data_IF_693610894390
#
_entry.id   IF_693610894390
#
_cell.length_a   1.000
_cell.length_b   1.000
_cell.length_c   1.000
_cell.angle_alpha   90.00
_cell.angle_beta   90.00
_cell.angle_gamma   90.00
#
_symmetry.space_group_name_H-M   'P 1'
#
loop_
_entity.id
_entity.type
_entity.pdbx_description
1 polymer ?
#
# COMPACT_ATOMS: atom_id res chain seq x y z
N UNK A 1 -44.52 58.45 33.77
CA UNK A 1 -45.32 58.10 35.38
C UNK A 1 -45.53 57.08 36.19
N UNK A 2 -45.40 56.93 37.30
CA UNK A 2 -45.90 56.34 38.51
C UNK A 2 -45.14 54.51 38.22
N UNK A 3 -44.07 54.36 39.37
CA UNK A 3 -44.04 52.81 40.10
C UNK A 3 -45.25 52.58 40.88
N UNK A 4 -45.17 51.00 40.77
CA UNK A 4 -46.01 50.81 42.23
C UNK A 4 -45.07 49.50 42.53
N UNK A 5 -44.88 49.16 43.67
CA UNK A 5 -44.04 48.05 44.36
C UNK A 5 -44.81 46.79 44.67
N UNK A 6 -44.15 45.15 44.65
CA UNK A 6 -43.72 44.50 45.74
C UNK A 6 -44.81 44.34 46.81
N UNK A 7 -44.95 42.91 46.71
CA UNK A 7 -45.17 41.96 48.04
C UNK A 7 -44.97 40.70 47.36
N UNK A 8 -44.01 39.85 48.56
CA UNK A 8 -43.36 38.83 47.76
C UNK A 8 -44.04 37.44 49.49
N UNK A 9 -44.00 36.45 49.26
CA UNK A 9 -44.26 35.46 50.28
C UNK A 9 -43.25 34.52 50.05
N UNK A 10 -42.32 33.93 51.22
CA UNK A 10 -41.42 32.83 51.04
C UNK A 10 -41.93 31.44 51.70
N UNK A 11 -42.11 30.46 50.79
CA UNK A 11 -41.04 29.41 51.70
C UNK A 11 -41.18 28.07 51.14
N UNK A 12 -40.33 27.08 50.82
CA UNK A 12 -40.96 25.81 51.05
C UNK A 12 -40.26 25.06 49.94
N UNK A 13 -38.89 24.96 49.46
CA UNK A 13 -38.48 23.91 48.46
C UNK A 13 -38.13 22.73 48.99
N UNK A 14 -38.37 21.09 48.25
CA UNK A 14 -37.93 20.39 48.88
C UNK A 14 -36.81 19.85 48.14
N UNK A 15 -35.57 19.75 49.22
CA UNK A 15 -33.96 19.26 48.44
C UNK A 15 -33.90 18.10 47.93
N UNK A 16 -33.84 18.55 46.70
CA UNK A 16 -33.58 16.74 46.04
C UNK A 16 -32.50 16.27 45.71
N UNK A 17 -32.58 14.71 46.09
CA UNK A 17 -31.24 14.02 46.73
C UNK A 17 -30.33 13.84 45.04
N UNK A 18 -30.67 14.45 44.22
CA UNK A 18 -29.69 14.16 43.00
C UNK A 18 -28.01 14.41 42.99
N UNK A 19 -27.57 15.02 44.19
CA UNK A 19 -26.16 15.78 44.16
C UNK A 19 -25.83 13.64 45.11
N UNK A 20 -26.55 13.65 45.69
CA UNK A 20 -26.12 12.17 46.28
C UNK A 20 -25.61 11.03 45.45
N UNK A 21 -26.84 11.06 44.31
CA UNK A 21 -27.13 9.95 43.49
C UNK A 21 -25.80 10.27 42.18
N UNK A 22 -25.19 11.11 41.68
CA UNK A 22 -24.55 11.71 40.98
C UNK A 22 -22.51 11.27 41.51
N UNK A 23 -22.35 11.69 42.81
CA UNK A 23 -21.80 10.79 43.84
C UNK A 23 -21.68 9.36 43.60
N UNK A 24 -22.71 8.46 43.97
CA UNK A 24 -22.61 7.40 43.56
C UNK A 24 -22.33 6.53 42.26
N UNK A 25 -22.77 7.43 41.36
CA UNK A 25 -22.36 7.08 39.73
C UNK A 25 -21.64 7.28 39.93
N UNK A 26 -20.51 8.33 40.33
CA UNK A 26 -19.10 9.03 39.16
C UNK A 26 -18.10 7.31 40.98
N UNK A 27 -18.72 7.49 42.03
CA UNK A 27 -17.81 6.16 42.36
C UNK A 27 -17.84 4.99 41.78
N UNK A 28 -19.25 4.25 41.65
CA UNK A 28 -19.32 3.23 40.85
C UNK A 28 -18.53 3.55 39.58
N UNK A 29 -18.56 4.48 39.04
CA UNK A 29 -17.83 4.47 37.75
C UNK A 29 -16.39 4.16 37.30
N UNK A 30 -15.60 4.72 38.84
CA UNK A 30 -14.04 4.87 39.08
C UNK A 30 -14.07 3.07 39.19
N UNK A 31 -14.95 2.46 40.20
CA UNK A 31 -15.02 1.40 40.69
C UNK A 31 -14.75 0.38 39.87
N UNK A 32 -16.11 0.34 38.72
CA UNK A 32 -15.86 0.22 37.47
C UNK A 32 -14.33 0.33 36.61
N UNK A 33 -14.17 1.25 36.41
CA UNK A 33 -13.13 1.71 35.39
C UNK A 33 -11.96 0.91 36.27
N UNK A 34 -11.43 1.45 37.62
CA UNK A 34 -10.40 0.74 38.23
C UNK A 34 -10.61 -0.68 38.11
N UNK A 35 -11.32 -1.73 38.19
CA UNK A 35 -11.75 -2.98 37.89
C UNK A 35 -11.49 -3.24 36.43
N UNK A 36 -12.05 -2.69 35.41
CA UNK A 36 -11.64 -3.03 33.67
C UNK A 36 -10.26 -2.90 33.75
N UNK A 37 -9.77 -1.81 34.40
CA UNK A 37 -8.46 -2.00 33.77
C UNK A 37 -7.36 -2.20 34.81
N UNK A 38 -7.84 -3.37 35.84
CA UNK A 38 -6.95 -4.18 36.32
C UNK A 38 -7.11 -5.77 35.58
N UNK A 39 -8.30 -5.99 35.39
CA UNK A 39 -8.98 -6.84 34.61
C UNK A 39 -8.27 -7.48 33.39
N UNK A 40 -7.54 -6.44 32.48
CA UNK A 40 -6.86 -6.91 31.54
C UNK A 40 -5.46 -7.16 31.72
N UNK A 41 -4.88 -8.95 31.80
CA UNK A 41 -3.26 -8.80 32.09
C UNK A 41 -2.81 -7.81 31.26
N UNK A 42 -1.62 -7.54 31.65
CA UNK A 42 -0.67 -6.15 31.36
C UNK A 42 0.08 -7.13 30.31
N UNK A 43 -0.88 -6.64 28.91
CA UNK A 43 0.11 -7.50 27.70
C UNK A 43 1.71 -7.35 28.06
N UNK A 44 2.03 -8.25 28.49
CA UNK A 44 3.70 -8.15 28.31
C UNK A 44 4.06 -8.51 26.81
N UNK A 45 4.08 -7.15 26.59
CA UNK A 45 5.12 -7.29 24.82
C UNK A 45 6.48 -7.70 24.82
N UNK A 46 6.38 -9.40 25.42
CA UNK A 46 7.45 -9.61 25.75
C UNK A 46 7.87 -9.93 23.83
N UNK A 47 9.33 -9.19 23.33
CA UNK A 47 9.38 -9.28 22.28
C UNK A 47 8.27 -9.62 21.48
N UNK A 48 8.36 -8.63 19.79
CA UNK A 48 7.91 -9.12 18.52
C UNK A 48 8.30 -10.07 18.48
N UNK A 49 7.85 -11.36 18.24
CA UNK A 49 8.44 -12.36 17.94
C UNK A 49 7.79 -12.56 16.21
N UNK A 50 8.58 -12.15 15.65
CA UNK A 50 8.47 -12.14 13.98
C UNK A 50 8.30 -13.86 13.61
N UNK A 51 6.84 -14.05 12.77
CA UNK A 51 6.91 -15.11 12.06
C UNK A 51 8.36 -15.63 11.66
N UNK A 52 8.60 -16.71 11.70
CA UNK A 52 9.94 -17.80 11.00
C UNK A 52 9.78 -17.17 9.81
N UNK A 53 8.87 -16.98 9.21
CA UNK A 53 8.88 -16.91 7.70
C UNK A 53 9.65 -14.93 7.15
N UNK A 54 9.41 -14.40 7.77
CA UNK A 54 9.90 -12.63 7.88
C UNK A 54 11.56 -13.35 8.36
N UNK A 55 11.95 -13.83 9.12
CA UNK A 55 13.67 -14.03 9.73
C UNK A 55 13.86 -14.82 8.58
N UNK A 56 13.60 -16.16 7.77
CA UNK A 56 13.77 -16.62 6.74
C UNK A 56 14.32 -16.01 5.83
N UNK A 57 13.13 -15.11 5.08
CA UNK A 57 13.92 -14.49 4.25
C UNK A 57 14.75 -13.34 4.59
N UNK A 58 15.50 -12.81 5.25
CA UNK A 58 16.56 -12.05 5.99
C UNK A 58 17.50 -13.34 5.90
N UNK A 59 17.80 -14.30 6.63
CA UNK A 59 19.02 -15.30 6.90
C UNK A 59 19.03 -16.07 5.40
N UNK A 60 18.11 -16.43 4.51
CA UNK A 60 18.57 -17.28 3.39
C UNK A 60 20.37 -17.08 2.91
N UNK A 61 20.72 -18.32 3.00
CA UNK A 61 21.84 -18.91 3.31
C UNK A 61 22.10 -19.55 1.98
N UNK A 62 22.86 -19.15 1.00
CA UNK A 62 23.38 -20.80 0.16
C UNK A 62 21.97 -21.71 -0.54
N UNK A 63 21.37 -20.80 -1.11
CA UNK A 63 20.27 -21.78 -2.32
C UNK A 63 20.54 -21.08 -3.35
N UNK A 64 21.67 -21.00 -3.91
CA UNK A 64 21.44 -21.11 -5.78
C UNK A 64 21.05 -21.75 -6.52
N UNK A 65 19.93 -22.72 -5.77
CA UNK A 65 19.77 -23.92 -6.33
C UNK A 65 18.20 -24.03 -7.32
N UNK A 66 17.36 -22.76 -6.95
CA UNK A 66 16.03 -22.98 -7.78
C UNK A 66 15.78 -22.25 -9.15
N UNK A 67 17.04 -20.66 -9.31
CA UNK A 67 17.42 -20.47 -10.72
C UNK A 67 17.80 -21.41 -11.86
N UNK A 68 18.70 -21.86 -11.23
CA UNK A 68 18.83 -23.16 -12.38
C UNK A 68 17.90 -24.03 -12.63
N UNK A 69 17.14 -24.73 -11.96
CA UNK A 69 16.30 -25.45 -12.09
C UNK A 69 14.86 -25.27 -12.98
N UNK A 70 14.35 -24.41 -12.22
CA UNK A 70 13.44 -23.33 -13.59
C UNK A 70 13.97 -23.72 -14.88
N UNK A 71 15.54 -22.78 -14.77
CA UNK A 71 15.67 -22.54 -16.54
C UNK A 71 16.34 -23.73 -17.02
N UNK A 72 16.47 -24.69 -16.27
CA UNK A 72 17.02 -26.23 -16.79
C UNK A 72 15.61 -26.52 -17.43
N UNK A 73 14.41 -26.59 -16.72
CA UNK A 73 13.05 -26.90 -17.59
C UNK A 73 12.14 -26.34 -18.74
N UNK A 74 12.83 -25.33 -18.79
CA UNK A 74 12.99 -24.37 -19.93
C UNK A 74 13.34 -24.56 -20.78
N UNK A 75 14.90 -24.96 -20.44
CA UNK A 75 15.49 -25.04 -21.87
C UNK A 75 15.48 -26.80 -22.34
N UNK A 76 15.11 -27.66 -21.52
CA UNK A 76 14.76 -28.82 -21.81
C UNK A 76 13.88 -29.40 -22.78
N UNK A 77 12.66 -28.16 -22.05
CA UNK A 77 11.20 -27.99 -23.58
C UNK A 77 11.23 -27.45 -24.52
N UNK A 78 12.52 -26.29 -24.64
CA UNK A 78 12.69 -25.79 -26.09
C UNK A 78 13.52 -26.50 -26.86
N UNK A 79 14.47 -27.59 -26.09
CA UNK A 79 15.29 -28.74 -27.45
C UNK A 79 14.95 -29.58 -27.90
N UNK A 80 13.78 -30.24 -27.07
CA UNK A 80 12.70 -31.26 -27.62
C UNK A 80 12.05 -30.90 -28.76
N UNK A 81 11.82 -30.52 -29.28
CA UNK A 81 11.56 -30.02 -31.06
C UNK A 81 12.22 -29.74 -31.84
N UNK A 82 12.86 -30.12 -31.87
CA UNK A 82 14.04 -30.48 -33.29
C UNK A 82 14.72 -31.59 -33.41
N UNK A 83 13.45 -32.47 -33.69
CA UNK A 83 13.20 -33.85 -34.61
C UNK A 83 12.44 -34.29 -35.24
N UNK A 84 12.46 -34.43 -36.06
CA UNK A 84 11.55 -35.27 -37.11
C UNK A 84 10.41 -34.73 -37.93
N UNK A 85 10.12 -34.58 -39.61
CA UNK A 85 9.44 -34.79 -40.31
C UNK A 85 9.36 -36.24 -40.49
N UNK A 86 8.13 -36.46 -40.60
CA UNK A 86 7.24 -37.38 -41.57
C UNK A 86 5.71 -37.01 -41.96
N UNK A 87 5.33 -36.85 -43.61
CA UNK A 87 4.10 -36.70 -43.18
C UNK A 87 3.02 -38.14 -43.04
N UNK A 88 1.80 -37.80 -42.73
CA UNK A 88 0.57 -38.40 -43.37
C UNK A 88 -0.54 -38.20 -43.18
N UNK A 89 -1.90 -37.70 -44.06
CA UNK A 89 -3.25 -37.12 -43.93
C UNK A 89 -3.97 -37.96 -43.56
N UNK A 90 -4.77 -37.79 -42.16
CA UNK A 90 -6.02 -38.18 -42.19
C UNK A 90 -6.72 -37.31 -41.09
N UNK A 91 -7.65 -36.99 -40.96
CA UNK A 91 -8.92 -36.16 -40.41
C UNK A 91 -8.33 -35.36 -39.49
N UNK A 92 -8.70 -34.23 -39.58
CA UNK A 92 -8.07 -32.96 -39.21
C UNK A 92 -9.46 -32.69 -37.77
N UNK A 93 -9.69 -33.43 -36.71
CA UNK A 93 -10.25 -33.01 -35.51
C UNK A 93 -9.28 -31.89 -35.29
N UNK A 94 -10.21 -30.62 -35.17
CA UNK A 94 -9.71 -29.40 -34.65
C UNK A 94 -9.07 -29.62 -33.28
N UNK A 95 -7.85 -29.22 -33.08
CA UNK A 95 -6.82 -29.55 -32.45
C UNK A 95 -6.79 -28.21 -31.43
N UNK A 96 -7.59 -27.86 -30.87
CA UNK A 96 -7.93 -26.56 -29.72
C UNK A 96 -6.90 -27.17 -28.64
N UNK A 97 -5.28 -26.59 -29.03
CA UNK A 97 -4.35 -26.90 -27.75
C UNK A 97 -3.80 -26.24 -28.14
N UNK A 98 -4.13 -24.36 -27.60
CA UNK A 98 -2.99 -23.55 -27.91
C UNK A 98 -1.92 -23.35 -26.77
N UNK A 99 -0.82 -23.49 -26.74
CA UNK A 99 0.59 -23.54 -25.00
C UNK A 99 -0.33 -22.27 -24.62
N UNK A 100 -0.80 -21.18 -25.49
CA UNK A 100 -0.63 -19.58 -25.12
C UNK A 100 -1.92 -19.42 -24.55
N UNK A 101 -3.00 -19.89 -23.96
CA UNK A 101 -4.48 -20.00 -23.75
C UNK A 101 -4.18 -19.35 -21.72
N UNK A 102 -4.39 -18.79 -21.24
CA UNK A 102 -4.38 -18.98 -19.55
C UNK A 102 -5.18 -19.99 -19.49
N UNK A 103 -4.78 -19.97 -17.93
CA UNK A 103 -4.71 -21.59 -16.90
C UNK A 103 -6.51 -21.65 -17.01
N UNK A 104 -7.61 -22.55 -17.23
CA UNK A 104 -8.81 -22.60 -17.65
C UNK A 104 -9.43 -21.99 -18.69
N UNK A 105 -8.94 -20.97 -19.72
CA UNK A 105 -9.01 -21.17 -20.86
C UNK A 105 -8.46 -21.78 -22.46
N UNK A 106 -8.06 -22.93 -21.95
CA UNK A 106 -7.23 -23.28 -22.59
C UNK A 106 -8.55 -24.20 -24.02
N UNK A 107 -9.76 -24.59 -23.68
CA UNK A 107 -10.29 -25.10 -24.51
C UNK A 107 -11.17 -23.69 -25.47
N UNK A 108 -10.61 -22.29 -25.17
CA UNK A 108 -11.06 -21.39 -26.19
C UNK A 108 -10.29 -21.36 -27.16
N UNK A 109 -10.82 -20.67 -28.48
CA UNK A 109 -9.92 -20.34 -29.30
C UNK A 109 -9.12 -18.94 -29.27
N UNK A 110 -7.89 -18.81 -29.89
CA UNK A 110 -7.47 -17.89 -29.52
C UNK A 110 -7.74 -16.01 -29.46
N UNK A 111 -8.52 -16.28 -30.48
CA UNK A 111 -9.63 -14.77 -30.95
C UNK A 111 -11.12 -14.54 -30.14
N UNK A 112 -10.81 -15.63 -29.11
CA UNK A 112 -11.96 -15.04 -27.74
C UNK A 112 -11.43 -14.84 -26.46
N UNK A 113 -9.84 -15.21 -26.54
CA UNK A 113 -9.07 -15.10 -25.07
C UNK A 113 -8.41 -13.28 -25.40
N UNK A 114 -8.69 -12.98 -24.45
CA UNK A 114 -8.32 -11.55 -23.82
C UNK A 114 -6.91 -11.67 -22.84
N UNK A 115 -6.07 -11.76 -22.90
CA UNK A 115 -5.09 -12.08 -21.59
C UNK A 115 -4.69 -10.92 -20.55
N UNK A 116 -5.43 -9.67 -21.24
CA UNK A 116 -5.40 -8.70 -20.15
C UNK A 116 -6.69 -7.88 -19.78
N UNK A 117 -7.01 -7.17 -19.06
CA UNK A 117 -8.43 -6.23 -18.72
C UNK A 117 -7.64 -4.86 -17.68
N UNK A 118 -8.77 -3.89 -17.98
CA UNK A 118 -8.28 -2.31 -17.25
C UNK A 118 -9.52 -2.34 -16.47
N UNK A 119 -9.62 -1.12 -16.32
CA UNK A 119 -10.22 -0.62 -15.18
C UNK A 119 -11.81 0.65 -15.99
N UNK A 120 -11.28 0.04 -17.50
CA UNK A 120 -12.11 1.43 -18.24
C UNK A 120 -13.66 0.50 -18.69
N UNK A 121 -14.52 1.44 -17.95
CA UNK A 121 -16.11 1.47 -18.51
C UNK A 121 -16.23 1.21 -19.77
N UNK A 122 -16.63 0.00 -20.50
CA UNK A 122 -17.18 -0.39 -21.87
C UNK A 122 -18.42 -0.09 -22.08
N UNK A 123 -18.79 0.48 -23.31
CA UNK A 123 -20.45 0.16 -23.55
C UNK A 123 -20.62 -1.03 -24.15
N UNK A 124 -21.76 -1.61 -24.14
CA UNK A 124 -22.14 -2.73 -24.41
C UNK A 124 -22.48 -2.85 -26.31
N UNK A 125 -22.39 -1.63 -26.49
CA UNK A 125 -22.42 -1.42 -28.37
C UNK A 125 -21.62 -0.74 -29.11
N UNK A 126 -21.53 -0.39 -30.19
CA UNK A 126 -20.68 0.73 -31.02
C UNK A 126 -19.45 0.34 -30.87
N UNK A 127 -18.44 1.17 -31.15
CA UNK A 127 -16.96 0.79 -31.42
C UNK A 127 -16.25 1.08 -29.69
N UNK A 128 -15.33 0.09 -29.69
CA UNK A 128 -15.04 0.16 -28.39
C UNK A 128 -13.73 1.45 -28.33
N UNK A 129 -13.22 1.35 -29.50
CA UNK A 129 -12.15 2.04 -29.62
C UNK A 129 -12.81 3.85 -29.39
N UNK A 130 -14.22 4.27 -29.37
CA UNK A 130 -14.67 5.39 -29.02
C UNK A 130 -14.94 5.38 -27.56
N UNK A 131 -14.44 4.38 -26.76
CA UNK A 131 -15.37 4.62 -25.75
C UNK A 131 -14.32 5.28 -24.77
N UNK A 132 -12.95 4.91 -25.14
CA UNK A 132 -11.92 6.19 -24.62
C UNK A 132 -11.24 7.16 -25.45
N UNK A 133 -11.53 7.80 -25.49
CA UNK A 133 -11.38 9.33 -25.80
C UNK A 133 -9.71 10.33 -25.31
N UNK A 134 -9.46 9.79 -24.66
CA UNK A 134 -7.77 9.73 -24.14
C UNK A 134 -7.53 8.07 -22.83
N UNK A 135 -6.43 8.06 -22.81
CA UNK A 135 -5.68 6.72 -22.22
C UNK A 135 -5.04 7.53 -21.41
N UNK A 136 -5.33 7.69 -19.82
CA UNK A 136 -4.48 7.54 -18.81
C UNK A 136 -3.45 6.73 -18.94
N UNK A 137 -2.84 6.90 -18.83
CA UNK A 137 -0.83 6.47 -18.53
C UNK A 137 0.04 5.77 -17.20
N UNK A 138 -0.74 6.18 -16.32
CA UNK A 138 -0.48 6.22 -15.25
C UNK A 138 -1.59 6.22 -13.83
N UNK A 139 -1.79 5.40 -12.93
CA UNK A 139 -2.61 5.16 -11.97
C UNK A 139 -1.66 5.87 -10.30
N UNK A 140 -2.70 6.45 -10.05
CA UNK A 140 -2.18 6.76 -8.50
C UNK A 140 -3.79 5.98 -7.55
N UNK A 141 -3.52 5.49 -6.67
CA UNK A 141 -3.91 5.09 -5.50
C UNK A 141 -3.75 5.89 -4.12
N UNK A 142 -4.84 6.06 -3.31
CA UNK A 142 -4.96 6.54 -1.94
C UNK A 142 -5.95 5.67 -1.03
N UNK A 143 -5.13 5.66 0.07
CA UNK A 143 -6.33 5.07 1.02
C UNK A 143 -6.29 5.74 1.93
N UNK A 144 -7.82 5.85 2.09
CA UNK A 144 -8.64 6.80 2.54
C UNK A 144 -9.86 6.99 3.56
N UNK A 145 -9.77 7.80 3.95
CA UNK A 145 -10.72 8.08 5.16
C UNK A 145 -11.41 9.61 4.89
N UNK A 146 -12.42 9.74 5.35
CA UNK A 146 -13.64 10.94 5.50
C UNK A 146 -12.64 12.39 5.97
N UNK A 147 -11.98 11.84 7.08
CA UNK A 147 -11.46 13.52 7.46
C UNK A 147 -10.41 13.51 6.78
N UNK A 148 -9.72 13.00 6.33
CA UNK A 148 -8.14 13.30 5.13
C UNK A 148 -9.21 13.72 4.07
N UNK A 149 -9.79 14.19 3.65
CA UNK A 149 -10.81 14.51 2.40
C UNK A 149 -9.67 16.00 1.77
N UNK A 150 -10.02 17.02 2.52
CA UNK A 150 -9.00 17.95 2.55
C UNK A 150 -7.70 17.89 1.62
N UNK A 151 -6.94 16.83 2.49
CA UNK A 151 -5.36 16.48 1.81
C UNK A 151 -5.51 16.07 0.67
N UNK A 152 -6.45 14.99 0.63
CA UNK A 152 -6.50 14.14 -0.83
C UNK A 152 -6.84 14.91 -1.82
N UNK A 153 -7.98 16.03 -1.45
CA UNK A 153 -8.05 16.92 -2.51
C UNK A 153 -7.18 18.18 -2.90
N UNK A 154 -5.92 18.43 -2.02
CA UNK A 154 -4.68 19.09 -2.29
C UNK A 154 -3.66 18.09 -2.85
N UNK A 155 -3.83 16.78 -3.21
CA UNK A 155 -2.94 15.77 -3.53
C UNK A 155 -3.63 15.50 -5.47
N UNK A 156 -4.91 15.64 -5.12
CA UNK A 156 -5.50 15.25 -6.44
C UNK A 156 -4.74 16.18 -7.66
N UNK A 157 -5.22 17.85 -6.73
CA UNK A 157 -4.53 18.87 -7.90
C UNK A 157 -2.87 18.89 -8.41
N UNK A 158 -2.44 17.59 -7.96
CA UNK A 158 -1.05 17.73 -8.32
C UNK A 158 -0.68 16.70 -9.66
N UNK A 159 -1.73 16.04 -9.52
CA UNK A 159 -1.56 14.95 -10.80
C UNK A 159 -2.49 15.32 -12.59
N UNK A 160 -2.32 15.46 -13.36
CA UNK A 160 -2.45 15.59 -14.69
C UNK A 160 -3.96 14.65 -14.94
N UNK A 161 -4.43 15.17 -16.00
CA UNK A 161 -5.40 14.30 -16.64
C UNK A 161 -5.10 12.65 -17.44
N UNK A 162 -3.05 12.61 -17.62
CA UNK A 162 -2.68 11.21 -17.87
C UNK A 162 -3.38 10.49 -16.56
N UNK A 163 -3.56 10.70 -15.32
CA UNK A 163 -3.73 9.99 -14.38
C UNK A 163 -4.96 9.24 -14.05
N UNK A 164 -5.39 8.22 -13.51
CA UNK A 164 -6.34 7.17 -13.40
C UNK A 164 -6.07 7.91 -11.71
N UNK A 165 -7.33 7.84 -11.23
CA UNK A 165 -7.46 8.30 -9.95
C UNK A 165 -8.37 7.33 -9.42
N UNK A 166 -7.92 6.51 -8.02
CA UNK A 166 -8.54 5.48 -7.66
C UNK A 166 -8.40 5.57 -5.89
N UNK A 167 -9.42 5.61 -5.38
CA UNK A 167 -10.07 5.77 -3.93
C UNK A 167 -10.28 4.71 -3.30
N UNK A 168 -8.99 3.96 -2.10
CA UNK A 168 -9.41 2.71 -1.19
C UNK A 168 -10.35 3.14 0.00
N UNK A 169 -11.78 3.21 0.43
CA UNK A 169 -12.40 3.71 1.31
C UNK A 169 -12.33 2.74 2.70
N UNK A 170 -11.08 3.00 3.46
CA UNK A 170 -11.42 1.87 4.52
C UNK A 170 -12.63 2.26 5.38
N UNK A 171 -13.57 3.86 5.55
CA UNK A 171 -14.06 3.88 6.36
C UNK A 171 -16.35 3.76 6.05
N UNK A 172 -16.27 3.47 4.27
CA UNK A 172 -17.60 3.14 3.87
C UNK A 172 -18.16 4.14 3.09
N UNK A 173 -17.15 5.28 3.45
CA UNK A 173 -18.06 6.67 3.51
C UNK A 173 -17.68 7.38 1.89
N UNK A 174 -18.09 6.37 0.88
CA UNK A 174 -17.51 7.54 -0.44
C UNK A 174 -18.67 8.59 -1.04
N UNK A 175 -20.05 8.35 -0.67
CA UNK A 175 -21.26 9.73 -1.02
C UNK A 175 -20.61 10.63 -0.71
N UNK A 176 -19.84 10.72 0.26
CA UNK A 176 -19.50 11.97 1.01
C UNK A 176 -18.52 12.58 0.45
N UNK A 177 -17.78 12.23 -0.49
CA UNK A 177 -16.77 12.61 -1.90
C UNK A 177 -17.34 13.46 -3.16
N UNK A 178 -18.74 13.08 -3.11
CA UNK A 178 -19.40 13.65 -4.24
C UNK A 178 -19.98 15.14 -4.74
N UNK A 179 -19.10 15.85 -3.10
CA UNK A 179 -18.70 17.32 -3.36
C UNK A 179 -17.45 17.66 -3.89
N UNK A 180 -16.82 16.95 -4.72
CA UNK A 180 -15.53 17.10 -5.32
C UNK A 180 -15.48 16.52 -7.00
N UNK A 181 -16.05 17.13 -7.96
CA UNK A 181 -16.28 17.10 -9.00
C UNK A 181 -15.42 16.32 -9.66
N UNK A 182 -13.53 16.28 -9.31
CA UNK A 182 -12.92 14.79 -10.06
C UNK A 182 -13.68 13.90 -9.33
N UNK A 183 -13.60 13.49 -8.14
CA UNK A 183 -14.37 12.66 -7.18
C UNK A 183 -15.11 11.62 -8.00
N UNK A 184 -16.11 12.02 -8.66
CA UNK A 184 -17.24 11.81 -9.70
C UNK A 184 -16.69 11.31 -11.00
N UNK A 185 -15.24 11.35 -11.11
CA UNK A 185 -14.40 10.27 -12.29
C UNK A 185 -13.45 9.64 -11.45
N UNK A 186 -13.66 9.47 -10.75
CA UNK A 186 -12.46 8.92 -9.91
C UNK A 186 -13.28 7.38 -9.53
N UNK A 187 -11.97 6.17 -9.37
CA UNK A 187 -12.67 4.79 -9.18
C UNK A 187 -12.70 4.50 -7.91
N UNK A 188 -14.10 4.25 -7.08
CA UNK A 188 -14.41 4.25 -5.57
C UNK A 188 -14.62 2.42 -5.14
N UNK A 189 -13.25 2.02 -4.30
CA UNK A 189 -13.16 0.92 -3.79
C UNK A 189 -13.55 1.11 -2.43
N UNK A 190 -14.74 0.91 -1.91
CA UNK A 190 -15.29 0.87 -0.34
C UNK A 190 -15.05 -1.06 0.70
N UNK A 191 -14.33 -0.94 1.26
CA UNK A 191 -14.75 -2.40 2.30
C UNK A 191 -14.84 -2.00 3.49
N UNK A 192 -14.42 -1.47 4.40
CA UNK A 192 -14.83 -1.27 6.09
C UNK A 192 -13.26 -2.05 6.31
N UNK A 193 -12.69 -1.07 7.62
CA UNK A 193 -11.66 -2.02 8.05
C UNK A 193 -10.51 -2.69 7.28
N UNK A 194 -10.12 -2.48 6.42
CA UNK A 194 -9.25 -2.87 5.36
C UNK A 194 -7.85 -1.67 5.33
N UNK A 195 -6.69 -3.08 4.91
CA UNK A 195 -5.52 -1.70 4.61
C UNK A 195 -5.37 -1.77 3.59
N UNK A 196 -4.25 -0.34 2.79
CA UNK A 196 -3.76 -0.25 2.13
C UNK A 196 -3.35 -1.36 1.24
N UNK A 197 -2.16 -2.25 1.51
CA UNK A 197 -1.86 -3.20 1.12
C UNK A 197 -3.38 -4.62 0.81
N UNK A 198 -4.28 -4.93 1.67
CA UNK A 198 -4.92 -5.45 1.34
C UNK A 198 -6.49 -4.79 0.11
N UNK A 199 -6.18 -3.78 -0.01
CA UNK A 199 -6.92 -3.18 -1.36
C UNK A 199 -5.88 -3.69 -2.44
N UNK A 200 -5.06 -2.75 -2.79
CA UNK A 200 -3.57 -3.26 -3.44
C UNK A 200 -3.72 -4.78 -4.01
N UNK A 201 -3.62 -5.53 -2.86
CA UNK A 201 -3.48 -7.31 -3.46
C UNK A 201 -4.71 -7.84 -3.93
N UNK A 202 -5.82 -6.52 -4.08
CA UNK A 202 -7.65 -7.41 -4.45
C UNK A 202 -7.40 -6.43 -5.92
N UNK A 203 -7.28 -4.98 -5.83
CA UNK A 203 -7.98 -4.81 -6.96
C UNK A 203 -6.55 -3.95 -8.01
N UNK A 204 -5.30 -4.37 -7.60
CA UNK A 204 -4.33 -4.04 -8.89
C UNK A 204 -3.93 -4.77 -8.81
N UNK A 205 -4.47 -6.17 -9.44
CA UNK A 205 -3.66 -7.32 -10.49
C UNK A 205 -3.33 -6.97 -11.67
N UNK A 206 -1.60 -7.17 -11.94
CA UNK A 206 -0.73 -7.52 -12.87
C UNK A 206 -1.47 -6.78 -14.28
N UNK A 207 -2.26 -7.90 -14.63
CA UNK A 207 -2.93 -7.88 -15.46
C UNK A 207 -4.59 -7.15 -15.83
N UNK A 208 -5.02 -6.32 -14.66
CA UNK A 208 -5.77 -5.02 -14.55
C UNK A 208 -5.29 -4.06 -14.84
N UNK A 209 -4.23 -3.39 -14.20
CA UNK A 209 -3.27 -2.61 -14.06
C UNK A 209 -2.15 -2.43 -15.30
N UNK A 210 -2.22 -3.71 -16.19
CA UNK A 210 -1.60 -3.45 -17.18
C UNK A 210 -1.57 -2.10 -18.21
N UNK A 211 -2.18 -1.68 -18.61
CA UNK A 211 -2.25 -0.67 -19.26
C UNK A 211 -1.15 0.61 -18.97
N UNK A 212 -0.78 0.49 -17.21
CA UNK A 212 -0.29 1.75 -16.58
C UNK A 212 1.00 1.55 -16.43
N UNK A 213 1.89 2.47 -16.87
CA UNK A 213 3.43 2.28 -16.87
C UNK A 213 3.89 2.85 -15.40
N UNK A 214 3.28 3.54 -14.63
CA UNK A 214 3.59 3.74 -13.25
C UNK A 214 2.19 3.85 -12.03
N UNK A 215 2.58 3.15 -11.24
CA UNK A 215 1.36 2.57 -10.20
C UNK A 215 1.52 3.37 -9.02
N UNK A 216 0.86 4.45 -8.97
CA UNK A 216 1.52 5.17 -6.91
C UNK A 216 0.35 4.59 -6.37
N UNK A 217 0.90 4.05 -5.02
CA UNK A 217 0.26 3.73 -3.93
C UNK A 217 0.60 4.57 -2.47
N UNK A 218 -0.29 5.04 -2.29
CA UNK A 218 -0.16 6.40 -1.71
C UNK A 218 -0.45 6.75 -0.53
N UNK A 219 -0.07 7.20 0.89
CA UNK A 219 -1.04 7.30 2.11
C UNK A 219 -1.65 8.51 1.75
N UNK A 220 -2.52 8.87 2.91
CA UNK A 220 -3.58 9.73 3.17
C UNK A 220 -3.19 11.09 3.45
N UNK A 221 -1.86 10.94 4.06
CA UNK A 221 -1.58 12.21 4.81
C UNK A 221 -0.41 12.39 4.70
N UNK A 222 0.29 12.32 3.35
CA UNK A 222 1.52 12.97 2.85
C UNK A 222 0.69 14.72 2.63
N UNK A 223 2.10 15.17 2.67
CA UNK A 223 2.22 16.79 2.27
C UNK A 223 2.36 17.14 0.44
N UNK A 224 1.67 17.58 -0.19
CA UNK A 224 2.23 17.32 -1.58
C UNK A 224 2.52 19.22 -1.79
N UNK A 225 3.30 20.05 -0.92
CA UNK A 225 2.94 22.04 -1.02
C UNK A 225 4.11 21.78 -1.99
N UNK A 226 4.98 21.30 -2.28
CA UNK A 226 5.97 20.77 -3.25
C UNK A 226 6.14 20.16 -4.31
N UNK A 227 5.29 19.26 -4.25
CA UNK A 227 5.47 18.27 -5.34
C UNK A 227 4.80 18.68 -6.78
N UNK A 228 5.29 17.55 -7.73
CA UNK A 228 4.75 18.24 -9.22
C UNK A 228 4.99 16.51 -9.40
N UNK A 229 4.10 15.93 -10.10
CA UNK A 229 4.25 14.46 -10.73
C UNK A 229 4.69 14.22 -11.85
N UNK A 230 4.17 15.31 -12.75
CA UNK A 230 5.11 15.29 -14.40
C UNK A 230 6.59 15.42 -14.29
N UNK A 231 6.84 16.26 -13.07
CA UNK A 231 8.25 16.07 -12.97
C UNK A 231 9.35 15.41 -11.95
N UNK A 232 7.97 14.48 -11.10
CA UNK A 232 8.73 13.55 -10.49
C UNK A 232 8.83 12.39 -12.00
N UNK A 233 7.68 11.92 -12.75
CA UNK A 233 7.73 10.66 -13.35
C UNK A 233 9.22 11.22 -14.64
N UNK A 234 9.15 12.63 -14.89
CA UNK A 234 10.32 12.60 -15.86
C UNK A 234 11.82 12.18 -14.92
N UNK A 235 11.96 12.16 -13.68
CA UNK A 235 12.97 12.04 -12.80
C UNK A 235 13.31 10.67 -12.66
N UNK A 236 12.30 10.16 -12.98
CA UNK A 236 11.83 8.33 -12.85
C UNK A 236 12.32 7.75 -13.91
N UNK A 237 11.98 8.21 -14.94
CA UNK A 237 12.27 7.79 -16.32
C UNK A 237 13.58 8.18 -16.44
N UNK A 238 14.40 9.29 -16.44
CA UNK A 238 15.53 9.42 -16.86
C UNK A 238 16.39 8.71 -16.06
N UNK A 239 15.99 8.43 -14.81
CA UNK A 239 17.50 7.37 -14.10
C UNK A 239 17.03 5.71 -14.14
N UNK A 240 15.64 5.41 -14.68
CA UNK A 240 15.25 4.32 -14.67
C UNK A 240 15.05 3.29 -13.48
N UNK A 241 14.45 4.26 -12.46
CA UNK A 241 13.81 4.08 -11.42
C UNK A 241 12.53 2.70 -11.64
N UNK A 242 12.46 1.51 -11.36
CA UNK A 242 11.82 0.50 -11.18
C UNK A 242 10.89 0.66 -10.09
N UNK A 243 11.42 1.01 -9.01
CA UNK A 243 10.43 1.16 -7.87
C UNK A 243 10.98 2.79 -7.31
N UNK A 244 10.38 3.33 -6.78
CA UNK A 244 10.71 4.70 -6.09
C UNK A 244 9.52 5.43 -5.35
N UNK A 245 10.26 6.42 -4.53
CA UNK A 245 9.01 7.13 -3.79
C UNK A 245 9.77 8.43 -3.92
N UNK A 246 9.06 9.86 -3.39
CA UNK A 246 9.37 11.23 -3.89
C UNK A 246 10.55 11.19 -2.40
N UNK A 247 11.08 12.30 -2.41
CA UNK A 247 11.98 12.43 -1.15
C UNK A 247 10.74 13.53 -0.41
N UNK A 248 10.76 13.20 0.98
CA UNK A 248 10.30 14.21 1.86
C UNK A 248 11.16 15.54 2.27
N UNK A 249 10.33 16.38 2.73
CA UNK A 249 10.75 17.60 3.14
C UNK A 249 11.98 17.62 4.65
N UNK A 250 12.97 17.66 4.89
CA UNK A 250 14.36 17.68 5.92
C UNK A 250 13.77 17.81 7.14
N UNK A 251 12.52 19.50 7.20
CA UNK A 251 12.56 19.92 8.29
C UNK A 251 11.01 19.55 9.32
N UNK A 252 10.92 18.77 8.51
CA UNK A 252 9.63 18.30 9.48
C UNK A 252 9.85 16.61 10.27
N UNK A 253 10.21 17.09 11.97
CA UNK A 253 11.18 16.42 13.04
C UNK A 253 10.55 14.37 12.70
N UNK A 254 9.42 14.58 11.76
CA UNK A 254 8.98 12.90 11.61
C UNK A 254 9.36 11.99 10.93
N UNK A 255 9.97 12.78 9.64
CA UNK A 255 10.74 12.17 8.64
C UNK A 255 11.72 11.92 8.51
N UNK A 256 11.73 10.21 8.21
CA UNK A 256 12.64 8.98 8.04
C UNK A 256 14.17 10.15 7.42
N UNK A 257 15.25 10.12 8.42
CA UNK A 257 17.03 10.28 7.56
C UNK A 257 17.31 10.10 5.90
N UNK A 258 16.35 8.58 6.08
CA UNK A 258 16.53 7.80 4.59
C UNK A 258 15.98 8.46 3.76
N UNK A 259 14.46 9.11 3.95
CA UNK A 259 13.40 9.28 2.90
C UNK A 259 13.63 11.04 2.57
N UNK A 260 14.10 11.55 3.65
CA UNK A 260 14.89 13.24 3.01
C UNK A 260 15.49 13.21 1.78
N UNK A 261 14.85 14.57 0.79
CA UNK A 261 15.23 14.51 -0.22
C UNK A 261 16.85 15.34 0.09
N UNK A 262 17.76 15.26 -0.27
CA UNK A 262 19.03 15.77 -0.66
C UNK A 262 18.86 16.83 -1.10
N UNK A 263 19.49 17.85 -0.94
CA UNK A 263 19.80 19.00 -1.54
C UNK A 263 20.63 19.01 -3.04
N UNK A 264 21.50 18.04 -3.02
CA UNK A 264 22.54 18.10 -3.99
C UNK A 264 22.40 17.08 -4.82
N UNK A 265 21.47 16.12 -4.82
CA UNK A 265 21.11 14.45 -5.11
C UNK A 265 19.62 14.90 -5.73
N UNK A 266 20.04 14.44 -6.91
CA UNK A 266 18.49 13.98 -7.72
C UNK A 266 17.87 13.11 -6.86
N UNK A 267 18.54 11.88 -6.90
CA UNK A 267 17.93 10.45 -6.52
C UNK A 267 18.74 10.02 -5.18
N UNK A 268 18.65 9.24 -4.26
CA UNK A 268 18.73 8.62 -3.28
C UNK A 268 18.59 6.74 -2.77
N UNK A 269 18.85 6.18 -2.55
CA UNK A 269 18.70 4.91 -2.44
C UNK A 269 18.33 4.33 -1.26
N UNK A 270 16.76 4.79 -1.09
CA UNK A 270 15.59 4.17 -0.21
C UNK A 270 14.32 4.31 -0.75
N UNK A 271 13.63 3.66 -0.56
CA UNK A 271 11.86 3.87 -0.82
C UNK A 271 11.27 3.36 0.35
N UNK A 272 10.21 3.88 0.90
CA UNK A 272 9.21 3.59 1.72
C UNK A 272 8.11 3.06 1.21
N UNK A 273 7.11 2.68 1.83
CA UNK A 273 5.82 2.10 1.83
C UNK A 273 4.67 2.96 1.75
N UNK A 274 4.81 4.33 2.21
CA UNK A 274 4.08 5.57 2.65
C UNK A 274 3.69 5.99 1.31
N UNK A 275 4.63 6.19 0.02
CA UNK A 275 4.53 6.86 -1.39
C UNK A 275 5.34 6.18 -2.56
N UNK A 276 4.80 4.99 -2.37
CA UNK A 276 5.80 4.29 -3.64
C UNK A 276 5.28 4.59 -4.93
N UNK A 277 5.91 3.99 -5.50
CA UNK A 277 5.49 4.19 -7.12
C UNK A 277 6.12 3.27 -8.05
N UNK A 278 5.48 2.42 -8.52
CA UNK A 278 6.06 1.28 -9.02
C UNK A 278 5.87 1.22 -10.66
N UNK A 279 6.95 0.87 -11.37
CA UNK A 279 6.71 0.68 -12.94
C UNK A 279 5.66 -0.98 -13.42
N UNK A 280 5.37 -0.67 -14.06
CA UNK A 280 4.15 -1.68 -14.75
C UNK A 280 5.17 -3.17 -14.62
N UNK A 281 6.60 -3.77 -14.58
CA UNK A 281 7.47 -4.75 -14.54
C UNK A 281 7.89 -4.60 -12.98
N UNK A 282 8.00 -4.33 -12.27
CA UNK A 282 8.39 -3.93 -11.09
C UNK A 282 7.03 -4.52 -9.91
N UNK A 283 5.65 -3.71 -10.11
CA UNK A 283 4.29 -4.37 -9.92
C UNK A 283 4.04 -5.87 -9.96
N UNK A 284 4.26 -6.24 -10.66
CA UNK A 284 4.20 -7.31 -11.63
C UNK A 284 4.77 -8.37 -10.95
N UNK A 285 6.04 -8.46 -10.11
CA UNK A 285 6.42 -8.90 -8.77
C UNK A 285 6.13 -9.09 -8.06
N UNK A 286 5.95 -7.61 -7.49
CA UNK A 286 5.46 -7.21 -6.07
C UNK A 286 4.41 -7.69 -5.90
N UNK A 287 3.27 -7.45 -6.60
CA UNK A 287 2.33 -8.19 -6.44
C UNK A 287 2.31 -9.72 -5.96
N UNK A 288 2.98 -10.34 -6.57
CA UNK A 288 3.34 -11.92 -6.34
C UNK A 288 3.66 -11.73 -5.09
N UNK A 289 4.34 -11.21 -4.18
CA UNK A 289 5.34 -11.40 -3.34
C UNK A 289 4.74 -11.02 -2.38
N UNK A 290 3.38 -10.22 -2.50
CA UNK A 290 2.63 -9.93 -1.01
C UNK A 290 1.65 -10.95 -1.24
N UNK A 291 1.29 -11.50 -0.11
CA UNK A 291 0.74 -12.76 0.66
C UNK A 291 -0.98 -12.08 0.84
N UNK A 292 -1.94 -12.94 0.54
CA UNK A 292 -3.40 -12.48 0.88
C UNK A 292 -3.32 -12.32 2.62
N UNK A 293 -2.91 -13.14 3.20
CA UNK A 293 -3.07 -12.60 4.37
C UNK A 293 -2.50 -11.69 5.09
N UNK A 294 -1.74 -10.55 4.27
CA UNK A 294 -0.84 -9.66 4.76
C UNK A 294 -1.85 -8.39 4.96
N UNK A 295 -2.10 -8.34 6.03
CA UNK A 295 -3.07 -7.42 6.66
C UNK A 295 -2.34 -6.28 7.37
N UNK A 296 -0.91 -5.86 6.90
CA UNK A 296 -0.15 -4.89 6.90
C UNK A 296 1.17 -4.71 6.22
N UNK A 297 1.32 -3.64 5.63
CA UNK A 297 2.81 -3.72 4.96
C UNK A 297 3.63 -3.92 5.48
N UNK A 298 4.08 -3.67 7.04
CA UNK A 298 5.29 -3.64 7.53
C UNK A 298 6.05 -4.56 7.40
N UNK A 299 7.73 -3.68 7.08
CA UNK A 299 8.60 -4.83 6.05
C UNK A 299 8.50 -4.82 4.47
N UNK A 300 7.44 -4.44 4.13
CA UNK A 300 7.75 -4.92 2.93
C UNK A 300 8.58 -4.41 2.15
N UNK A 301 9.38 -2.68 2.74
CA UNK A 301 10.10 -1.70 2.04
C UNK A 301 11.16 -3.03 2.05
N UNK A 302 11.87 -3.53 3.13
CA UNK A 302 13.16 -4.28 3.07
C UNK A 302 12.76 -5.26 1.87
N UNK A 303 11.41 -5.91 1.63
CA UNK A 303 11.57 -6.88 0.39
C UNK A 303 11.24 -6.37 -1.22
N UNK A 304 10.95 -5.24 -1.13
CA UNK A 304 10.43 -4.80 -2.99
C UNK A 304 11.89 -5.11 -3.61
N UNK A 305 13.03 -5.15 -2.94
CA UNK A 305 13.97 -4.70 -3.25
C UNK A 305 14.58 -5.75 -4.29
N UNK A 306 13.39 -7.32 -3.84
CA UNK A 306 14.07 -8.44 -4.60
C UNK A 306 13.16 -8.34 -5.80
N UNK A 307 12.42 -7.67 -6.38
CA UNK A 307 11.59 -7.40 -7.63
C UNK A 307 12.15 -6.33 -8.53
N UNK A 308 13.61 -5.64 -8.35
CA UNK A 308 14.10 -5.05 -8.80
C UNK A 308 15.82 -5.44 -9.35
N UNK A 309 16.32 -5.69 -10.25
CA UNK A 309 17.68 -5.67 -10.29
C UNK A 309 18.51 -4.60 -10.14
N UNK A 310 19.62 -4.86 -8.98
CA UNK A 310 20.30 -3.43 -8.63
C UNK A 310 21.32 -3.13 -9.90
N UNK A 311 22.11 -1.84 -9.71
CA UNK A 311 23.32 -1.83 -10.73
C UNK A 311 24.44 -1.68 -9.81
N UNK A 312 25.00 -2.86 -10.90
CA UNK A 312 26.50 -2.88 -10.16
C UNK A 312 27.28 -1.89 -9.99
N UNK A 313 27.95 -2.17 -8.13
CA UNK A 313 28.76 -0.90 -8.29
C UNK A 313 30.14 -1.20 -7.88
N UNK A 314 31.42 -0.56 -8.44
CA UNK A 314 32.67 -1.24 -7.75
C UNK A 314 32.96 -2.80 -8.45
N UNK A 315 32.42 -3.66 -9.61
CA UNK A 315 32.95 -4.87 -9.92
C UNK A 315 31.87 -5.59 -8.78
N UNK A 316 31.00 -5.57 -8.15
CA UNK A 316 29.94 -6.18 -7.37
C UNK A 316 28.38 -6.40 -8.30
N UNK A 317 27.70 -7.82 -8.11
CA UNK A 317 26.89 -7.78 -8.85
C UNK A 317 25.78 -6.91 -8.26
N UNK A 318 24.60 -6.52 -8.85
CA UNK A 318 23.80 -5.80 -8.81
C UNK A 318 22.91 -6.30 -7.00
N UNK A 319 22.70 -7.67 -6.80
CA UNK A 319 21.88 -7.78 -5.75
C UNK A 319 22.60 -7.95 -4.50
N UNK A 320 24.34 -7.55 -4.56
CA UNK A 320 24.97 -7.38 -3.28
C UNK A 320 25.46 -6.33 -2.54
N UNK A 321 24.88 -4.80 -3.95
CA UNK A 321 24.84 -3.66 -3.13
C UNK A 321 23.48 -3.29 -2.70
N UNK A 322 22.62 -4.06 -3.17
CA UNK A 322 21.12 -3.71 -2.74
C UNK A 322 21.08 -4.66 -1.14
N UNK A 323 21.85 -6.05 -0.94
CA UNK A 323 21.49 -6.72 0.21
C UNK A 323 22.20 -6.01 1.19
N UNK A 324 23.41 -5.49 1.08
CA UNK A 324 24.13 -5.12 2.10
C UNK A 324 23.52 -3.43 2.96
N UNK A 325 23.00 -2.52 1.48
CA UNK A 325 22.08 -1.49 1.69
C UNK A 325 20.85 -1.78 3.06
N UNK A 326 20.10 -2.57 2.83
CA UNK A 326 18.80 -3.25 3.46
C UNK A 326 19.66 -3.63 4.52
N UNK A 327 20.39 -4.21 5.14
CA UNK A 327 20.90 -4.89 6.36
C UNK A 327 21.69 -3.77 7.04
N UNK A 328 22.08 -2.25 6.70
CA UNK A 328 22.23 -1.46 6.99
C UNK A 328 21.27 -0.85 7.76
N UNK A 329 19.88 -0.73 6.88
CA UNK A 329 18.22 0.00 7.09
C UNK A 329 18.09 -1.00 8.35
N UNK A 330 17.86 -2.15 8.08
CA UNK A 330 17.39 -2.99 9.40
C UNK A 330 18.03 -3.01 10.21
N UNK A 331 19.50 -2.48 10.37
CA UNK A 331 20.13 -2.40 11.77
C UNK A 331 20.10 -0.87 12.38
N UNK A 332 19.34 -0.18 11.58
CA UNK A 332 19.05 1.63 12.13
C UNK A 332 17.69 1.56 12.47
N UNK A 333 16.60 0.47 11.93
CA UNK A 333 15.23 0.24 12.36
C UNK A 333 15.45 -0.55 13.63
N UNK A 334 16.47 -1.59 13.96
CA UNK A 334 16.36 -2.11 15.10
C UNK A 334 16.77 -1.82 16.60
N UNK A 335 17.53 -0.64 15.76
CA UNK A 335 18.00 0.24 17.12
C UNK A 335 16.71 1.50 17.43
N UNK A 336 16.02 1.85 16.66
CA UNK A 336 15.33 3.04 16.71
C UNK A 336 13.92 2.36 17.76
N UNK A 337 13.73 1.48 17.40
CA UNK A 337 12.50 0.00 17.87
C UNK A 337 12.55 -0.27 19.37
N UNK A 338 14.26 -0.18 19.64
CA UNK A 338 14.56 -0.54 20.72
C UNK A 338 14.80 0.83 21.45
N UNK A 339 15.22 1.98 21.55
CA UNK A 339 15.26 3.46 21.53
C UNK A 339 13.61 4.11 21.42
N UNK A 340 12.35 3.27 20.73
CA UNK A 340 11.67 3.94 21.00
C UNK A 340 10.44 3.04 22.30
N UNK A 341 10.74 1.58 22.56
CA UNK A 341 10.69 1.14 23.50
C UNK A 341 11.00 1.24 24.65
N UNK A 342 12.75 1.87 24.28
CA UNK A 342 13.06 2.54 26.28
C UNK A 342 12.38 3.84 26.50
N UNK A 343 12.08 4.41 25.51
CA UNK A 343 11.29 5.47 25.69
C UNK A 343 10.11 5.73 26.42
N UNK A 344 9.21 5.27 25.80
CA UNK A 344 8.12 4.60 26.52
C UNK A 344 7.95 3.64 27.92
N UNK A 345 8.89 2.81 28.23
CA UNK A 345 8.79 2.56 29.37
C UNK A 345 9.80 3.49 30.41
N UNK A 346 10.56 4.74 29.90
CA UNK A 346 11.11 5.23 31.02
C UNK A 346 9.64 6.26 31.30
N UNK A 347 8.44 6.70 30.29
CA UNK A 347 7.58 7.32 30.03
C UNK A 347 6.90 6.82 31.04
N UNK A 348 6.74 5.33 30.80
CA UNK A 348 5.66 5.21 32.30
C UNK A 348 6.61 4.99 33.45
N UNK A 349 7.49 5.24 33.49
CA UNK A 349 8.26 4.97 35.21
C UNK A 349 8.71 3.96 34.96
N UNK A 350 8.43 2.85 34.11
CA UNK A 350 9.47 1.65 34.75
C UNK A 350 10.89 1.26 33.46
N UNK A 351 12.00 0.36 34.27
CA UNK A 351 13.22 0.87 34.12
C UNK A 351 13.08 -0.31 32.93
N UNK A 352 13.63 0.14 31.89
CA UNK A 352 13.78 -0.95 30.63
C UNK A 352 14.42 -2.15 30.60
N UNK A 353 13.49 -3.28 30.01
CA UNK A 353 14.90 -4.48 30.40
C UNK A 353 15.92 -4.41 29.45
N UNK A 354 16.75 -5.44 29.46
CA UNK A 354 18.04 -5.09 29.27
C UNK A 354 17.93 -5.46 28.42
#
# INVERSE_FOLDING_TARGET
MSKLAILGRSSGLPRSNEGMRLLFSAVIGVMLGYLFGISFPTVNVTKLHFPSSIISYIEDKDSGITTQTLLNHAWTSANSKKRNNSESNSDEIPKIYVPTNPKGAEGLAPGIVVPETDLYLRRLWGEPSEDLTSQPRYLITFTVGYSQKANIDAAVKKFSENFTIMLFHYDGRTNDWDEFEWSKRAIHVSVRRQTKWWYAKRFLHPDIVAPYDYIFIWDEDLSVQHFNAEAYIKLVRKHGLEISQPGLEPDKGLTWQMTKRLGDQEVHKFVEIMATVFSRDAWRCVWHMIQNDLVHGWGLDFALRRCVEGTAENGRTPWEGVRARCRKEWGMFQKRLADAEKAYYLGKGITPPN
#
